data_IF_660302877081
#
_entry.id   IF_660302877081
#
_cell.length_a   1.000
_cell.length_b   1.000
_cell.length_c   1.000
_cell.angle_alpha   90.00
_cell.angle_beta   90.00
_cell.angle_gamma   90.00
#
_symmetry.space_group_name_H-M   'P 1'
#
loop_
_entity.id
_entity.type
_entity.pdbx_description
1 polymer ?
#
# COMPACT_ATOMS: atom_id res chain seq x y z
N UNK A 1 -6.71 14.33 10.73
CA UNK A 1 -7.23 14.24 9.83
C UNK A 1 -7.43 15.66 9.64
N UNK A 2 -6.58 16.53 8.79
CA UNK A 2 -7.51 17.90 8.67
C UNK A 2 -8.36 17.78 7.75
N UNK A 3 -9.32 18.97 8.72
CA UNK A 3 -10.91 19.32 8.13
C UNK A 3 -10.60 20.14 6.38
N UNK A 4 -10.44 19.27 5.59
CA UNK A 4 -10.77 19.48 4.32
C UNK A 4 -12.15 19.89 3.92
N UNK A 5 -12.26 20.55 2.97
CA UNK A 5 -12.91 20.78 2.19
C UNK A 5 -13.76 19.40 1.29
N UNK A 6 -15.09 18.59 1.54
CA UNK A 6 -15.95 17.94 1.01
C UNK A 6 -16.68 17.92 -0.03
N UNK A 7 -17.07 17.06 -0.97
CA UNK A 7 -17.56 17.36 -1.97
C UNK A 7 -18.90 16.44 -1.33
N UNK A 8 -19.70 16.61 -1.57
CA UNK A 8 -21.64 16.09 -1.37
C UNK A 8 -21.74 15.13 -2.52
N UNK A 9 -21.99 14.21 -2.11
CA UNK A 9 -22.03 12.71 -3.35
C UNK A 9 -23.80 12.09 -2.77
N UNK A 10 -23.96 12.19 -3.48
CA UNK A 10 -25.98 11.02 -3.34
C UNK A 10 -25.40 9.98 -3.73
N UNK A 11 -26.27 8.94 -3.19
CA UNK A 11 -26.02 7.57 -2.89
C UNK A 11 -25.97 7.09 -4.29
N UNK A 12 -26.76 7.45 -5.50
CA UNK A 12 -26.67 6.70 -6.59
C UNK A 12 -25.01 7.63 -8.05
N UNK A 13 -24.78 8.83 -6.93
CA UNK A 13 -23.16 8.96 -7.71
C UNK A 13 -21.73 8.63 -6.84
N UNK A 14 -22.65 7.49 -6.00
CA UNK A 14 -21.10 6.65 -5.55
C UNK A 14 -20.66 5.73 -5.99
N UNK A 15 -21.46 4.75 -6.53
CA UNK A 15 -21.18 3.73 -6.78
C UNK A 15 -20.49 4.10 -8.26
N UNK A 16 -21.03 4.60 -9.22
CA UNK A 16 -19.86 5.02 -10.58
C UNK A 16 -18.69 5.49 -10.45
N UNK A 17 -18.61 6.61 -9.68
CA UNK A 17 -17.00 6.90 -8.97
C UNK A 17 -16.39 5.83 -8.13
N UNK A 18 -16.71 4.88 -7.51
CA UNK A 18 -16.67 3.93 -6.75
C UNK A 18 -15.81 2.86 -7.68
N UNK A 19 -16.73 2.74 -9.00
CA UNK A 19 -15.70 2.22 -9.79
C UNK A 19 -14.67 2.54 -10.67
N UNK A 20 -14.68 3.64 -11.02
CA UNK A 20 -13.83 4.43 -11.50
C UNK A 20 -12.41 4.67 -10.68
N UNK A 21 -12.87 4.57 -8.92
CA UNK A 21 -11.51 4.92 -8.20
C UNK A 21 -11.35 3.94 -8.20
N UNK A 22 -11.66 2.57 -8.26
CA UNK A 22 -11.47 1.13 -8.53
C UNK A 22 -10.55 0.76 -9.70
N UNK A 23 -10.56 1.20 -10.58
CA UNK A 23 -10.06 1.65 -12.04
C UNK A 23 -8.31 2.09 -11.94
N UNK A 24 -8.73 3.48 -10.70
CA UNK A 24 -7.12 4.18 -11.00
C UNK A 24 -6.06 3.61 -9.63
N UNK A 25 -7.08 3.12 -8.70
CA UNK A 25 -6.19 1.88 -7.59
C UNK A 25 -5.39 0.77 -7.99
N UNK A 26 -6.33 -0.05 -9.36
CA UNK A 26 -5.83 -1.29 -9.74
C UNK A 26 -4.52 -0.66 -10.45
N UNK A 27 -4.41 0.26 -11.26
CA UNK A 27 -4.09 1.15 -12.13
C UNK A 27 -2.39 1.37 -11.76
N UNK A 28 -2.59 2.07 -10.22
CA UNK A 28 -1.39 2.31 -9.54
C UNK A 28 -0.78 1.36 -9.05
N UNK A 29 -1.28 0.55 -8.93
CA UNK A 29 -1.14 -1.35 -8.30
C UNK A 29 0.05 -1.83 -9.13
N UNK A 30 -0.73 -2.02 -10.40
CA UNK A 30 -0.09 -2.84 -11.49
C UNK A 30 1.22 -2.00 -11.74
N UNK A 31 0.86 -0.91 -11.90
CA UNK A 31 2.39 0.24 -12.25
C UNK A 31 3.53 -0.42 -11.44
N UNK A 32 3.29 -0.03 -9.95
CA UNK A 32 3.99 -0.93 -9.03
C UNK A 32 4.42 -1.92 -9.09
N UNK A 33 3.90 -3.01 -9.60
CA UNK A 33 4.16 -4.34 -9.80
C UNK A 33 5.22 -4.05 -11.10
N UNK A 34 4.90 -3.60 -11.84
CA UNK A 34 5.86 -3.11 -13.13
C UNK A 34 7.57 -3.27 -12.99
N UNK A 35 7.49 -1.74 -11.70
CA UNK A 35 8.72 -1.33 -11.54
C UNK A 35 9.69 -2.87 -11.30
N UNK A 36 8.92 -3.90 -11.01
CA UNK A 36 10.04 -4.94 -10.22
C UNK A 36 10.42 -5.71 -11.31
N UNK A 37 9.54 -5.44 -12.66
CA UNK A 37 9.47 -6.81 -13.84
C UNK A 37 10.21 -5.78 -14.86
N UNK A 38 11.16 -5.08 -14.54
CA UNK A 38 11.21 -4.09 -16.07
C UNK A 38 9.84 -4.34 -17.09
N UNK A 39 8.88 -3.97 -17.03
CA UNK A 39 7.86 -4.11 -17.80
C UNK A 39 7.51 -2.19 -18.74
N UNK A 40 6.47 -2.22 -19.47
CA UNK A 40 6.40 -1.22 -19.94
C UNK A 40 5.52 0.11 -18.94
N UNK A 41 6.69 0.63 -18.50
CA UNK A 41 6.63 1.68 -17.74
C UNK A 41 5.67 2.78 -18.02
N UNK A 42 5.82 2.70 -19.14
CA UNK A 42 4.96 3.91 -19.92
C UNK A 42 3.51 4.02 -20.24
N UNK A 43 3.24 2.72 -20.55
CA UNK A 43 1.71 1.94 -20.78
C UNK A 43 0.80 1.98 -19.37
N UNK A 44 1.94 1.64 -19.17
CA UNK A 44 1.16 1.88 -17.13
C UNK A 44 0.73 3.00 -16.62
N UNK A 45 1.68 4.35 -16.79
CA UNK A 45 1.49 5.81 -16.68
C UNK A 45 0.41 6.14 -17.35
N UNK A 46 0.01 5.77 -18.59
CA UNK A 46 -0.81 5.97 -19.49
C UNK A 46 -2.27 5.25 -18.87
N UNK A 47 -2.14 4.06 -18.66
CA UNK A 47 -3.63 4.21 -18.49
C UNK A 47 -3.90 4.28 -16.61
N UNK A 48 -2.69 4.66 -15.38
CA UNK A 48 -3.14 5.71 -14.86
C UNK A 48 -3.46 6.97 -14.86
N UNK A 49 -3.13 7.70 -15.99
CA UNK A 49 -3.66 9.18 -16.17
C UNK A 49 -5.02 9.21 -16.69
N UNK A 50 -5.10 7.84 -17.68
CA UNK A 50 -6.49 7.72 -18.36
C UNK A 50 -7.80 7.74 -17.40
N UNK A 51 -7.53 6.56 -16.36
CA UNK A 51 -8.65 6.76 -15.09
C UNK A 51 -8.53 7.40 -14.35
N UNK A 52 -7.53 8.22 -14.42
CA UNK A 52 -7.57 9.61 -13.17
C UNK A 52 -8.04 10.70 -13.37
N UNK A 53 -8.15 10.96 -15.21
CA UNK A 53 -8.97 12.06 -15.58
C UNK A 53 -10.01 11.49 -15.57
N UNK A 54 -10.65 10.54 -16.13
CA UNK A 54 -12.32 9.82 -15.93
C UNK A 54 -12.81 10.11 -14.76
N UNK A 55 -12.15 9.59 -13.60
CA UNK A 55 -12.64 10.32 -12.17
C UNK A 55 -12.99 11.38 -11.90
N UNK A 56 -11.90 12.07 -12.52
CA UNK A 56 -11.67 14.05 -12.44
C UNK A 56 -13.12 14.30 -13.27
N UNK A 57 -12.68 13.97 -14.69
CA UNK A 57 -13.89 14.12 -15.40
C UNK A 57 -15.84 13.60 -14.84
N UNK A 58 -15.72 12.68 -14.14
CA UNK A 58 -17.01 12.65 -13.11
C UNK A 58 -17.68 13.49 -12.00
N UNK A 59 -16.09 13.82 -11.26
CA UNK A 59 -16.11 14.89 -10.75
C UNK A 59 -16.56 16.08 -11.00
N UNK A 60 -16.30 16.60 -11.80
CA UNK A 60 -16.38 18.16 -12.70
C UNK A 60 -17.49 18.07 -13.48
N UNK A 61 -18.47 17.25 -13.89
CA UNK A 61 -19.10 17.30 -15.21
C UNK A 61 -20.60 16.48 -14.43
N UNK A 62 -20.14 15.22 -14.17
CA UNK A 62 -21.33 14.46 -13.37
C UNK A 62 -22.34 14.12 -12.27
N UNK A 63 -21.52 15.15 -11.65
CA UNK A 63 -22.03 14.92 -9.96
C UNK A 63 -22.96 16.38 -9.58
N UNK A 64 -23.66 16.21 -8.72
CA UNK A 64 -24.53 17.53 -8.01
C UNK A 64 -23.79 18.25 -7.86
N UNK A 65 -22.64 17.94 -6.70
CA UNK A 65 -21.67 19.10 -6.48
C UNK A 65 -20.73 19.24 -7.04
N UNK A 66 -21.04 19.75 -8.27
CA UNK A 66 -19.63 20.25 -8.89
C UNK A 66 -18.96 21.57 -8.70
N UNK A 67 -20.02 22.54 -8.10
CA UNK A 67 -19.61 24.12 -7.43
C UNK A 67 -18.49 23.85 -6.95
N UNK A 68 -19.05 22.82 -5.35
CA UNK A 68 -17.67 22.53 -4.19
C UNK A 68 -16.89 21.99 -4.61
N UNK A 69 -16.78 20.67 -5.86
CA UNK A 69 -15.45 20.26 -6.44
C UNK A 69 -14.57 21.63 -6.92
N UNK A 70 -15.18 22.20 -7.89
CA UNK A 70 -14.16 23.46 -9.24
C UNK A 70 -13.45 24.12 -8.10
N UNK A 71 -14.16 24.65 -6.58
CA UNK A 71 -13.82 25.36 -5.86
C UNK A 71 -12.31 24.77 -5.30
N UNK A 72 -11.99 23.31 -5.00
CA UNK A 72 -11.16 22.97 -4.85
C UNK A 72 -9.75 23.26 -5.66
N UNK A 73 -9.79 24.00 -6.67
CA UNK A 73 -8.60 24.46 -7.44
C UNK A 73 -8.26 25.46 -7.66
N UNK A 74 -9.34 26.56 -6.82
CA UNK A 74 -9.43 27.95 -7.40
C UNK A 74 -8.73 29.05 -6.29
N UNK A 75 -8.49 27.86 -5.31
CA UNK A 75 -7.30 28.06 -3.78
C UNK A 75 -6.86 26.97 -3.45
N UNK A 76 -5.57 27.62 -3.48
CA UNK A 76 -4.62 26.47 -2.66
C UNK A 76 -5.04 26.04 -1.28
N UNK A 77 -6.04 26.12 -0.82
CA UNK A 77 -6.60 25.58 0.54
C UNK A 77 -6.35 24.58 0.53
N UNK A 78 -6.78 23.50 -0.33
CA UNK A 78 -7.12 21.82 -0.82
C UNK A 78 -5.40 21.32 -1.01
N UNK A 79 -4.96 20.27 0.53
CA UNK A 79 -4.04 19.82 -0.14
C UNK A 79 -4.10 19.29 -1.64
N UNK A 80 -3.06 18.94 -1.92
CA UNK A 80 -3.25 17.90 -3.54
C UNK A 80 -4.03 18.23 -5.20
N UNK A 81 -4.60 19.58 -4.62
CA UNK A 81 -5.18 20.11 -5.74
C UNK A 81 -4.75 20.14 -6.53
N UNK A 82 -3.17 20.40 -6.65
CA UNK A 82 -2.24 20.64 -7.82
C UNK A 82 -1.68 19.63 -8.34
N UNK A 83 -1.65 18.44 -7.34
CA UNK A 83 -1.10 17.49 -7.85
C UNK A 83 -2.36 16.74 -9.38
N UNK A 84 -3.28 17.16 -8.75
CA UNK A 84 -4.04 16.63 -10.03
C UNK A 84 -4.43 17.82 -11.03
N UNK A 85 -4.28 18.77 -10.79
CA UNK A 85 -4.06 19.73 -12.27
C UNK A 85 -2.24 19.46 -13.12
N UNK A 86 -1.52 19.30 -12.19
CA UNK A 86 -0.10 18.51 -12.66
C UNK A 86 -0.63 17.19 -13.45
N UNK A 87 -1.86 16.22 -13.20
CA UNK A 87 -1.71 14.63 -13.67
C UNK A 87 -2.59 15.20 -14.96
N UNK A 88 -3.51 16.43 -14.86
CA UNK A 88 -4.03 16.61 -15.91
C UNK A 88 -3.83 17.29 -17.00
N UNK A 89 -2.33 17.86 -16.98
CA UNK A 89 -1.67 18.84 -17.84
C UNK A 89 -0.56 17.43 -18.48
N UNK A 90 -0.23 16.42 -17.62
CA UNK A 90 0.66 15.24 -17.89
C UNK A 90 -0.33 14.41 -19.22
N UNK A 91 -1.85 14.09 -18.87
CA UNK A 91 -2.43 13.27 -19.26
C UNK A 91 -2.85 13.90 -20.55
N UNK A 92 -3.04 15.25 -20.74
CA UNK A 92 -3.00 16.15 -22.73
C UNK A 92 -1.72 15.66 -23.04
N UNK A 93 -0.21 15.97 -22.64
CA UNK A 93 1.16 15.37 -22.99
C UNK A 93 0.75 14.16 -23.55
N UNK A 94 0.28 13.52 -22.80
CA UNK A 94 0.99 12.16 -23.43
C UNK A 94 -0.09 11.99 -24.84
N UNK A 95 -0.85 12.35 -25.51
CA UNK A 95 -1.06 12.67 -26.45
C UNK A 95 -0.55 13.06 -27.70
N UNK A 96 0.37 13.60 -27.53
CA UNK A 96 1.51 14.54 -27.93
C UNK A 96 3.36 13.79 -27.89
N UNK A 97 2.89 12.99 -26.89
CA UNK A 97 4.36 12.43 -26.44
C UNK A 97 4.26 11.09 -26.23
N UNK A 98 5.58 9.70 -26.39
CA UNK A 98 5.57 8.53 -26.62
C UNK A 98 5.71 8.48 -25.03
N UNK A 99 6.73 9.68 -24.10
CA UNK A 99 6.97 8.48 -22.95
C UNK A 99 7.02 10.08 -22.15
N UNK A 100 6.78 10.06 -21.08
CA UNK A 100 6.44 11.23 -19.91
C UNK A 100 7.10 11.05 -18.60
N UNK A 101 7.96 10.06 -18.50
CA UNK A 101 8.97 9.17 -17.72
C UNK A 101 10.12 9.38 -17.88
N UNK A 102 11.20 9.20 -17.08
CA UNK A 102 12.11 8.48 -17.06
C UNK A 102 12.68 7.47 -15.72
N UNK A 103 13.76 6.98 -16.53
CA UNK A 103 14.60 6.34 -15.27
C UNK A 103 14.78 7.31 -14.41
N UNK A 104 15.02 7.53 -13.34
CA UNK A 104 15.88 8.77 -11.99
C UNK A 104 17.64 8.80 -12.49
N UNK A 105 18.39 9.64 -12.03
CA UNK A 105 19.48 9.43 -12.64
C UNK A 105 20.10 8.33 -11.15
N UNK A 106 20.59 7.64 -11.54
CA UNK A 106 21.21 6.48 -10.34
C UNK A 106 20.27 5.16 -10.13
N UNK A 107 19.20 5.20 -10.98
CA UNK A 107 18.05 4.52 -10.59
C UNK A 107 18.10 2.60 -10.85
N UNK A 108 18.91 2.29 -10.47
CA UNK A 108 18.97 0.92 -10.25
C UNK A 108 18.81 0.39 -8.94
N UNK A 109 17.84 0.36 -8.11
CA UNK A 109 17.70 -0.02 -7.04
C UNK A 109 17.52 -1.70 -6.61
N UNK A 110 18.59 -2.07 -5.74
CA UNK A 110 18.91 -3.02 -5.44
C UNK A 110 20.19 -4.20 -5.12
N UNK A 111 19.84 -5.17 -4.93
CA UNK A 111 21.15 -5.98 -5.34
C UNK A 111 20.67 -7.79 -5.10
N UNK A 112 21.47 -8.60 -4.21
CA UNK A 112 21.17 -9.87 -4.59
C UNK A 112 19.65 -10.14 -4.20
N UNK A 113 18.98 -9.19 -3.28
CA UNK A 113 17.39 -9.52 -3.15
C UNK A 113 16.46 -8.91 -4.67
N UNK A 114 17.01 -8.55 -5.91
CA UNK A 114 16.71 -7.58 -7.20
C UNK A 114 16.76 -6.28 -6.75
N UNK A 115 16.02 -6.04 -8.50
CA UNK A 115 16.41 -5.08 -8.79
C UNK A 115 15.42 -4.21 -8.94
N UNK A 116 14.90 -3.18 -9.15
CA UNK A 116 13.79 -2.42 -9.80
C UNK A 116 13.95 -1.31 -10.51
N UNK A 117 13.50 -0.57 -11.02
CA UNK A 117 13.29 1.08 -11.84
C UNK A 117 13.26 1.98 -10.71
N UNK A 118 13.49 3.07 -10.75
CA UNK A 118 12.96 4.16 -9.90
C UNK A 118 12.76 5.02 -10.88
N UNK A 119 11.55 5.10 -11.65
CA UNK A 119 11.07 6.15 -12.29
C UNK A 119 10.36 7.45 -11.82
N UNK A 120 10.73 8.86 -12.39
CA UNK A 120 10.36 10.16 -12.05
C UNK A 120 9.78 10.72 -13.65
N UNK A 121 8.82 11.89 -13.10
CA UNK A 121 8.51 12.27 -14.27
C UNK A 121 8.98 12.73 -15.12
N UNK A 122 9.00 13.19 -16.28
CA UNK A 122 10.19 13.88 -17.25
C UNK A 122 9.85 15.25 -17.64
N UNK A 123 10.69 16.42 -18.05
CA UNK A 123 10.61 17.49 -18.54
C UNK A 123 9.65 17.54 -19.83
N UNK A 124 8.93 18.05 -20.38
CA UNK A 124 8.14 18.26 -21.55
C UNK A 124 8.66 19.74 -22.50
N UNK A 125 8.77 19.16 -23.21
CA UNK A 125 9.67 19.80 -24.55
C UNK A 125 8.53 20.97 -25.01
N UNK A 126 9.09 22.10 -24.48
CA UNK A 126 8.38 23.49 -24.97
C UNK A 126 7.67 23.53 -26.59
N UNK A 127 8.22 22.58 -27.77
CA UNK A 127 7.19 22.49 -28.56
C UNK A 127 6.19 22.00 -28.48
N UNK A 128 6.17 20.87 -27.82
CA UNK A 128 4.79 20.33 -27.41
C UNK A 128 4.03 20.85 -26.33
N UNK A 129 4.48 21.66 -25.17
CA UNK A 129 3.57 22.58 -24.68
C UNK A 129 3.20 23.73 -25.61
N UNK A 130 3.63 24.42 -26.58
CA UNK A 130 3.22 25.43 -27.32
C UNK A 130 1.93 24.95 -28.40
N UNK A 131 1.81 23.34 -28.70
CA UNK A 131 0.83 22.57 -29.08
C UNK A 131 -0.32 22.67 -28.73
N UNK A 132 0.06 22.61 -27.35
CA UNK A 132 -1.40 22.57 -26.23
C UNK A 132 -2.39 23.48 -26.45
N UNK A 133 -3.61 23.19 -26.07
CA UNK A 133 -4.99 24.14 -25.92
C UNK A 133 -4.44 25.06 -25.06
N UNK A 134 -4.48 26.28 -25.04
CA UNK A 134 -4.32 27.78 -23.96
C UNK A 134 -5.06 27.44 -22.63
N UNK A 135 -6.05 26.25 -22.05
CA UNK A 135 -6.31 26.32 -21.01
C UNK A 135 -5.25 24.84 -20.51
N UNK A 136 -5.23 24.07 -21.05
CA UNK A 136 -4.15 23.06 -21.02
C UNK A 136 -2.11 23.77 -20.78
N UNK A 137 -2.21 24.76 -21.27
CA UNK A 137 -0.52 25.55 -20.95
C UNK A 137 -1.11 25.84 -19.53
N UNK A 138 -2.00 26.80 -19.33
CA UNK A 138 -1.99 27.34 -17.95
C UNK A 138 -1.90 25.58 -16.37
N UNK A 139 -1.82 24.67 -16.73
CA UNK A 139 -1.63 24.31 -15.96
C UNK A 139 -0.15 23.42 -16.25
N UNK A 140 0.61 23.86 -16.37
CA UNK A 140 1.76 23.54 -17.00
C UNK A 140 2.59 24.20 -15.43
N UNK A 141 2.42 25.32 -14.75
CA UNK A 141 3.12 25.59 -13.72
C UNK A 141 3.08 24.73 -12.29
N UNK A 142 1.51 23.54 -12.26
CA UNK A 142 1.03 22.49 -11.45
C UNK A 142 2.01 21.57 -11.96
N UNK A 143 2.40 21.48 -12.97
CA UNK A 143 3.33 20.35 -13.41
C UNK A 143 4.56 20.05 -13.07
N UNK A 144 5.40 21.53 -13.33
CA UNK A 144 6.52 21.34 -13.07
C UNK A 144 6.74 21.84 -11.54
N UNK A 145 6.06 22.32 -10.49
CA UNK A 145 5.95 21.95 -9.16
C UNK A 145 5.20 20.90 -8.29
N UNK A 146 4.91 19.94 -8.75
CA UNK A 146 4.60 18.76 -8.43
C UNK A 146 4.98 17.67 -9.06
N UNK A 147 5.29 17.23 -10.11
CA UNK A 147 5.39 15.97 -11.00
C UNK A 147 7.16 16.28 -11.37
N UNK A 148 7.52 17.34 -11.97
CA UNK A 148 8.67 17.05 -12.66
C UNK A 148 9.83 16.96 -11.75
N UNK A 149 10.88 15.80 -11.67
CA UNK A 149 11.35 15.18 -11.19
C UNK A 149 10.79 14.33 -9.94
N UNK A 150 9.44 14.03 -9.47
CA UNK A 150 9.16 13.77 -8.58
C UNK A 150 9.09 11.71 -8.75
N UNK A 151 9.36 11.13 -7.92
CA UNK A 151 8.65 9.43 -7.86
C UNK A 151 7.35 9.70 -8.41
N UNK A 152 7.35 8.65 -9.81
CA UNK A 152 5.64 8.45 -10.14
C UNK A 152 5.00 7.84 -9.35
N UNK A 153 5.48 6.98 -8.23
CA UNK A 153 4.69 6.30 -7.56
C UNK A 153 4.13 6.93 -6.10
N UNK A 154 5.16 7.96 -6.16
CA UNK A 154 4.57 8.72 -4.86
C UNK A 154 3.20 9.72 -5.25
N UNK A 155 3.48 10.47 -6.67
CA UNK A 155 2.40 11.28 -7.10
C UNK A 155 0.85 10.73 -7.35
N UNK A 156 1.28 9.43 -7.52
CA UNK A 156 0.24 8.18 -7.72
C UNK A 156 -0.57 8.06 -6.26
N UNK A 157 0.11 8.24 -5.33
CA UNK A 157 -0.32 7.67 -4.29
C UNK A 157 -1.10 9.15 -3.59
N UNK A 158 -0.47 10.55 -3.91
CA UNK A 158 -1.03 11.61 -3.59
C UNK A 158 -2.35 11.68 -3.98
N UNK A 159 -2.60 11.68 -5.69
CA UNK A 159 -3.97 11.61 -6.03
C UNK A 159 -4.46 11.11 -5.92
N UNK A 160 -4.69 9.36 -5.26
CA UNK A 160 -5.33 8.88 -4.39
C UNK A 160 -6.06 9.25 -2.79
N UNK A 161 -4.88 9.73 -2.49
CA UNK A 161 -5.16 10.64 -1.16
C UNK A 161 -5.68 11.74 -1.71
N UNK A 162 -5.60 13.06 -2.32
CA UNK A 162 -7.10 13.82 -2.45
C UNK A 162 -8.29 13.06 -2.62
N UNK A 163 -8.16 12.15 -3.63
CA UNK A 163 -10.05 11.63 -3.69
C UNK A 163 -10.42 11.10 -2.45
N UNK A 164 -9.55 10.38 -1.55
CA UNK A 164 -9.98 9.99 -0.32
C UNK A 164 -10.20 11.09 0.97
N UNK A 165 -9.42 12.32 0.79
CA UNK A 165 -9.30 13.02 1.81
C UNK A 165 -11.02 14.08 1.09
N UNK A 166 -11.50 13.90 -0.08
CA UNK A 166 -12.50 14.96 -0.54
C UNK A 166 -13.45 14.05 -0.06
N UNK A 167 -13.63 12.74 -0.73
CA UNK A 167 -15.00 11.54 -1.23
C UNK A 167 -14.28 10.70 -0.81
N UNK A 168 -14.07 10.28 0.88
CA UNK A 168 -14.30 9.42 1.73
C UNK A 168 -14.96 7.68 0.50
N UNK A 169 -16.12 7.93 0.34
CA UNK A 169 -16.88 6.74 0.17
C UNK A 169 -17.08 6.40 -0.76
N UNK A 170 -16.43 6.99 -2.23
CA UNK A 170 -15.85 6.62 -3.12
C UNK A 170 -14.61 5.60 -3.18
N UNK A 171 -13.78 5.25 -1.95
CA UNK A 171 -12.66 4.40 -2.24
C UNK A 171 -13.60 2.90 -2.65
N UNK A 172 -12.85 2.59 -3.30
CA UNK A 172 -13.23 0.56 -3.49
C UNK A 172 -12.77 -0.29 -2.70
N UNK A 173 -13.16 -1.34 -1.83
CA UNK A 173 -12.42 -1.83 -1.09
C UNK A 173 -12.39 -3.15 -1.45
N UNK A 174 -11.83 -4.11 -1.40
CA UNK A 174 -11.86 -5.81 -1.46
C UNK A 174 -12.91 -6.38 -0.34
N UNK A 175 -12.52 -7.71 -0.67
CA UNK A 175 -13.14 -7.93 -0.11
C UNK A 175 -12.77 -8.39 1.51
N UNK A 176 -11.62 -8.18 1.61
CA UNK A 176 -11.34 -7.75 2.82
C UNK A 176 -11.43 -6.43 4.06
N UNK A 177 -11.89 -5.43 3.04
CA UNK A 177 -12.22 -4.09 3.27
C UNK A 177 -10.86 -3.24 3.30
N UNK A 178 -9.96 -3.55 2.64
CA UNK A 178 -8.55 -2.84 1.94
C UNK A 178 -8.66 -2.42 0.84
N UNK A 179 -8.51 -1.18 0.35
CA UNK A 179 -8.33 -0.48 -0.91
C UNK A 179 -7.94 -1.57 -1.95
N UNK A 180 -8.67 -1.69 -3.08
CA UNK A 180 -8.23 -2.79 -3.80
C UNK A 180 -7.19 -2.36 -4.66
N UNK A 181 -6.29 -3.46 -4.43
CA UNK A 181 -4.67 -3.54 -5.26
C UNK A 181 -3.88 -2.73 -4.75
N UNK A 182 -4.38 -2.41 -3.10
CA UNK A 182 -3.98 -2.29 -2.15
C UNK A 182 -3.43 -3.50 -0.83
N UNK A 183 -2.39 -3.60 0.34
CA UNK A 183 -0.96 -2.97 0.05
C UNK A 183 -0.32 -3.10 -1.16
N UNK A 184 0.68 -2.14 -1.58
CA UNK A 184 1.57 -2.16 -2.78
C UNK A 184 2.69 -3.38 -1.84
N UNK A 185 2.99 -4.33 -2.79
CA UNK A 185 4.01 -5.23 -2.45
C UNK A 185 5.55 -4.69 -1.87
N UNK A 186 5.83 -4.74 -0.81
CA UNK A 186 7.20 -4.84 -0.35
C UNK A 186 8.44 -4.54 -1.51
N UNK A 187 8.79 -4.04 -1.99
CA UNK A 187 10.14 -3.91 -2.91
C UNK A 187 11.36 -3.31 -2.01
N UNK A 188 12.72 -3.98 -2.62
CA UNK A 188 13.84 -3.50 -1.55
C UNK A 188 14.24 -2.22 -2.02
N UNK A 189 15.07 -1.92 -1.14
CA UNK A 189 15.73 -0.06 -0.96
C UNK A 189 13.95 0.61 -0.89
N UNK A 190 12.55 0.45 -0.43
CA UNK A 190 12.06 1.68 -1.08
C UNK A 190 11.23 1.49 0.83
N UNK A 191 11.89 2.92 1.41
CA UNK A 191 10.44 3.52 2.25
C UNK A 191 9.38 4.33 1.55
N UNK A 192 8.82 4.35 0.64
CA UNK A 192 7.86 4.93 0.42
C UNK A 192 6.78 4.49 0.48
N UNK A 193 5.23 4.77 0.81
CA UNK A 193 4.17 4.15 1.71
C UNK A 193 3.65 3.04 0.88
N UNK A 194 3.26 2.44 1.51
CA UNK A 194 2.90 0.94 0.51
C UNK A 194 1.40 1.28 1.05
N UNK A 195 0.91 2.46 0.91
CA UNK A 195 -1.03 2.35 1.30
C UNK A 195 -0.88 3.71 1.23
N UNK A 196 -2.03 4.37 0.72
CA UNK A 196 -2.78 5.58 0.21
C UNK A 196 -2.98 5.98 2.00
N UNK A 197 -3.41 5.65 2.65
CA UNK A 197 -4.14 6.57 4.08
C UNK A 197 -2.70 5.72 5.08
N UNK A 198 -0.89 5.13 4.44
CA UNK A 198 -0.13 5.56 5.33
C UNK A 198 0.29 7.02 5.31
N UNK A 199 0.83 7.84 6.60
CA UNK A 199 1.07 8.80 6.71
C UNK A 199 2.86 8.89 6.45
N UNK A 200 3.10 9.97 6.16
CA UNK A 200 4.52 10.33 5.81
C UNK A 200 5.19 10.50 6.85
N UNK A 201 5.07 11.41 8.06
CA UNK A 201 5.47 11.42 9.25
C UNK A 201 5.91 10.12 9.63
N UNK A 202 6.78 10.03 9.92
CA UNK A 202 7.30 8.32 10.39
C UNK A 202 6.86 7.57 12.41
N UNK A 203 6.22 8.90 13.03
CA UNK A 203 5.88 8.64 14.15
C UNK A 203 4.13 8.46 14.18
N UNK A 204 3.60 9.53 12.68
CA UNK A 204 2.17 9.10 12.60
C UNK A 204 2.23 7.75 12.17
N UNK A 205 3.13 7.36 11.31
CA UNK A 205 3.17 6.08 10.44
C UNK A 205 3.05 5.04 11.34
N UNK A 206 3.81 4.90 12.68
CA UNK A 206 3.89 4.04 13.57
C UNK A 206 2.58 4.00 14.71
N UNK A 207 1.78 4.54 14.79
CA UNK A 207 0.57 4.71 14.86
C UNK A 207 -0.53 4.21 14.21
N UNK A 208 -0.13 4.88 12.81
CA UNK A 208 -1.27 4.02 12.04
C UNK A 208 -0.99 2.52 12.16
N UNK A 209 -0.42 1.86 11.82
CA UNK A 209 0.42 0.88 11.41
C UNK A 209 -0.10 -0.01 12.53
N UNK A 210 -0.08 0.12 13.93
CA UNK A 210 -0.37 -0.43 15.20
C UNK A 210 -2.05 -0.08 15.49
N UNK A 211 -2.95 0.67 14.72
CA UNK A 211 -3.90 0.99 14.56
C UNK A 211 -4.97 0.10 13.16
N UNK A 212 -3.86 0.10 12.36
CA UNK A 212 -4.46 -0.60 11.43
C UNK A 212 -4.70 -2.55 11.72
N UNK A 213 -5.63 -3.01 11.05
CA UNK A 213 -5.82 -4.65 11.48
C UNK A 213 -4.76 -5.58 10.59
N UNK A 214 -4.22 -6.18 11.50
CA UNK A 214 -2.86 -6.83 10.31
C UNK A 214 -4.03 -7.31 8.90
N UNK A 215 -3.49 -7.15 8.00
CA UNK A 215 -3.88 -7.92 6.40
C UNK A 215 -3.62 -9.30 6.27
N UNK A 216 -4.62 -10.07 6.04
CA UNK A 216 -4.81 -11.58 5.82
C UNK A 216 -6.12 -12.45 5.98
N UNK A 217 -6.13 -13.62 6.47
CA UNK A 217 -7.60 -14.56 6.89
C UNK A 217 -7.09 -14.76 8.24
N UNK A 218 -5.95 -14.91 8.61
CA UNK A 218 -5.87 -15.53 10.21
C UNK A 218 -4.12 -15.16 10.91
N UNK A 219 -3.78 -15.41 11.99
CA UNK A 219 -2.38 -15.49 12.07
C UNK A 219 -2.63 -17.31 12.94
N UNK A 220 -1.45 -17.44 13.05
CA UNK A 220 -1.02 -18.33 13.78
C UNK A 220 -0.03 -18.48 14.73
N UNK A 221 -0.26 -18.15 16.27
CA UNK A 221 0.81 -17.96 17.16
C UNK A 221 1.77 -19.31 16.87
N UNK A 222 3.06 -18.96 17.29
CA UNK A 222 4.02 -20.36 16.76
C UNK A 222 4.79 -20.68 17.73
N UNK A 223 5.01 -19.52 18.66
CA UNK A 223 6.21 -18.90 19.28
C UNK A 223 6.06 -17.88 20.64
N UNK A 224 6.07 -17.77 21.41
CA UNK A 224 6.30 -16.82 22.89
C UNK A 224 7.90 -16.26 23.02
N UNK A 225 8.05 -15.30 23.18
CA UNK A 225 9.29 -14.67 23.63
C UNK A 225 9.05 -13.40 24.75
N UNK A 226 10.28 -13.33 25.79
CA UNK A 226 9.97 -12.01 26.49
C UNK A 226 11.33 -11.26 25.65
N UNK A 227 11.43 -10.12 25.89
CA UNK A 227 12.00 -9.11 25.23
C UNK A 227 12.14 -7.70 25.93
N UNK A 228 13.38 -7.27 26.85
CA UNK A 228 13.17 -6.28 27.89
C UNK A 228 11.83 -5.88 28.86
N UNK A 229 11.33 -7.05 29.05
CA UNK A 229 9.61 -7.06 30.47
C UNK A 229 8.38 -6.98 29.40
N UNK A 230 8.77 -7.26 28.46
CA UNK A 230 7.70 -7.49 27.18
C UNK A 230 7.60 -8.33 26.61
N UNK A 231 6.21 -9.12 26.59
CA UNK A 231 5.98 -10.23 26.12
C UNK A 231 5.34 -10.59 25.09
N UNK A 232 5.96 -10.69 24.15
CA UNK A 232 5.98 -11.11 22.13
C UNK A 232 5.09 -12.45 21.89
N UNK A 233 4.23 -12.23 21.05
CA UNK A 233 3.70 -13.16 19.97
C UNK A 233 4.09 -13.51 19.43
N UNK A 234 4.75 -14.36 18.50
CA UNK A 234 4.86 -14.42 17.32
C UNK A 234 4.69 -15.86 16.43
N UNK A 235 4.22 -15.72 15.53
CA UNK A 235 4.24 -16.68 14.29
C UNK A 235 4.05 -16.20 12.99
N UNK A 236 2.99 -16.90 12.14
CA UNK A 236 2.54 -16.73 10.52
C UNK A 236 1.11 -16.00 10.28
N UNK A 237 1.03 -15.08 9.52
CA UNK A 237 0.20 -14.50 8.86
C UNK A 237 -0.22 -15.26 7.56
N UNK A 238 -1.23 -15.91 7.79
CA UNK A 238 -1.96 -16.67 6.92
C UNK A 238 -3.05 -15.95 5.30
N UNK A 239 -2.79 -16.36 4.51
CA UNK A 239 -3.95 -15.53 3.28
C UNK A 239 -4.27 -16.62 2.24
N UNK A 240 -5.65 -17.10 2.38
CA UNK A 240 -5.46 -18.21 0.80
C UNK A 240 -5.21 -19.80 1.23
N UNK A 241 -4.73 -20.03 2.95
CA UNK A 241 -3.49 -21.20 3.27
C UNK A 241 -2.33 -20.69 2.89
N UNK A 242 -1.64 -19.53 2.33
CA UNK A 242 -0.11 -19.38 2.44
C UNK A 242 0.16 -18.11 3.11
N UNK A 243 1.21 -18.39 3.57
CA UNK A 243 1.64 -17.57 4.58
C UNK A 243 3.56 -17.10 4.03
N UNK A 244 4.07 -15.84 3.49
CA UNK A 244 4.97 -15.72 2.94
C UNK A 244 5.75 -14.46 4.27
N UNK A 245 5.40 -14.50 5.58
CA UNK A 245 6.14 -13.80 6.48
C UNK A 245 5.63 -14.10 7.78
N UNK A 246 6.79 -14.57 8.63
CA UNK A 246 6.48 -14.21 9.88
C UNK A 246 5.59 -13.14 10.42
N UNK A 247 5.33 -13.11 11.75
CA UNK A 247 4.54 -11.70 12.31
C UNK A 247 5.03 -11.71 14.03
N UNK A 248 5.14 -10.28 14.40
CA UNK A 248 5.82 -10.27 15.51
C UNK A 248 4.86 -9.32 16.72
N UNK A 249 4.19 -9.17 17.25
CA UNK A 249 3.47 -8.70 18.11
C UNK A 249 3.49 -8.57 19.73
N UNK A 250 3.46 -7.85 20.44
CA UNK A 250 2.82 -7.79 21.43
C UNK A 250 1.67 -8.46 22.56
N UNK A 251 1.68 -9.05 23.36
CA UNK A 251 0.35 -9.65 23.75
C UNK A 251 -0.70 -8.50 24.49
N UNK A 252 -0.85 -7.61 24.07
CA UNK A 252 -1.27 -5.98 24.25
C UNK A 252 -2.07 -5.78 22.67
N UNK A 253 -0.81 -6.20 22.07
CA UNK A 253 -1.47 -5.56 20.41
C UNK A 253 -2.72 -6.93 20.02
N UNK A 254 -2.25 -7.97 20.10
CA UNK A 254 -2.99 -9.17 19.63
C UNK A 254 -4.46 -8.85 20.10
N UNK A 255 -4.54 -8.66 21.99
CA UNK A 255 -5.94 -8.51 22.32
C UNK A 255 -6.38 -7.41 21.66
N UNK A 256 -5.94 -6.33 21.17
CA UNK A 256 -6.76 -5.05 20.53
C UNK A 256 -7.47 -5.85 19.14
N UNK A 257 -6.01 -6.26 18.26
CA UNK A 257 -6.41 -7.03 17.26
C UNK A 257 -7.66 -8.14 17.77
N UNK A 258 -7.72 -8.84 18.20
CA UNK A 258 -9.21 -9.17 18.50
C UNK A 258 -10.04 -8.87 18.70
N UNK A 259 -9.77 -7.67 19.83
CA UNK A 259 -10.94 -7.06 19.96
C UNK A 259 -11.58 -5.90 19.13
N UNK A 260 -11.00 -5.83 17.61
CA UNK A 260 -11.29 -5.39 16.65
C UNK A 260 -11.69 -6.26 15.69
N UNK A 261 -11.84 -7.55 15.94
CA UNK A 261 -12.49 -9.01 15.46
C UNK A 261 -11.38 -9.69 14.21
N UNK A 262 -9.94 -9.45 14.21
CA UNK A 262 -8.96 -10.47 13.70
C UNK A 262 -8.29 -11.54 14.45
N UNK A 263 -8.69 -12.63 13.77
CA UNK A 263 -8.82 -13.72 14.59
C UNK A 263 -7.09 -14.35 14.27
N UNK A 264 -6.64 -14.67 16.02
CA UNK A 264 -5.85 -15.39 16.27
C UNK A 264 -6.49 -16.77 16.86
N UNK A 265 -5.05 -17.80 15.52
CA UNK A 265 -5.11 -18.92 16.50
C UNK A 265 -3.50 -20.04 16.72
N UNK A 266 -3.76 -21.04 17.72
CA UNK A 266 -2.61 -21.71 17.66
C UNK A 266 -3.12 -22.89 17.43
N UNK A 267 -2.02 -23.85 17.39
CA UNK A 267 -2.28 -25.25 16.53
C UNK A 267 -0.82 -25.72 16.40
N UNK A 268 -1.17 -27.37 15.79
CA UNK A 268 -0.17 -28.53 15.75
C UNK A 268 0.73 -27.58 13.83
N UNK A 269 1.26 -26.98 13.74
CA UNK A 269 2.10 -26.80 12.66
C UNK A 269 2.34 -27.75 11.71
N UNK A 270 3.54 -28.18 12.68
CA UNK A 270 4.33 -29.38 12.35
C UNK A 270 3.47 -30.77 11.03
N UNK A 271 2.26 -30.64 11.59
CA UNK A 271 1.15 -31.44 11.05
C UNK A 271 0.29 -31.17 9.65
N UNK A 272 0.26 -29.76 9.93
CA UNK A 272 -0.93 -29.53 8.80
C UNK A 272 -0.62 -28.31 8.06
N UNK A 273 1.28 -27.80 8.30
CA UNK A 273 1.52 -26.68 7.30
C UNK A 273 3.18 -27.37 6.62
N UNK A 274 3.02 -27.19 5.27
CA UNK A 274 4.07 -27.51 5.01
C UNK A 274 4.57 -26.64 3.96
N UNK A 275 6.27 -26.55 4.45
CA UNK A 275 6.65 -25.75 3.19
C UNK A 275 6.93 -25.74 1.98
N UNK A 276 6.31 -25.08 1.05
CA UNK A 276 6.43 -24.87 -0.45
C UNK A 276 7.01 -23.96 -1.34
N UNK A 277 8.22 -23.25 -0.78
CA UNK A 277 8.93 -22.38 -0.88
C UNK A 277 9.39 -22.17 -2.14
N UNK A 278 9.70 -23.48 -2.59
CA UNK A 278 10.35 -24.24 -4.05
C UNK A 278 9.14 -23.65 -4.90
N UNK A 279 7.99 -23.81 -4.95
CA UNK A 279 7.01 -23.01 -5.57
C UNK A 279 6.84 -21.93 -6.25
N UNK A 280 7.44 -21.04 -5.40
CA UNK A 280 7.47 -19.67 -5.55
C UNK A 280 8.76 -18.99 -5.50
N UNK A 281 9.52 -19.23 -6.42
CA UNK A 281 10.79 -19.24 -6.91
C UNK A 281 11.38 -17.42 -6.59
N UNK A 282 10.60 -16.16 -7.33
CA UNK A 282 10.16 -15.34 -6.97
C UNK A 282 9.45 -14.49 -5.49
N UNK A 283 9.30 -15.17 -4.70
CA UNK A 283 9.06 -14.52 -3.42
C UNK A 283 10.53 -14.26 -2.98
N UNK A 284 10.69 -12.98 -2.39
CA UNK A 284 12.00 -12.75 -2.00
C UNK A 284 12.20 -12.39 -0.46
N UNK A 285 11.24 -12.95 0.08
CA UNK A 285 11.34 -13.05 1.54
C UNK A 285 10.84 -14.13 1.96
N UNK A 286 11.76 -15.03 2.70
CA UNK A 286 11.71 -15.92 3.50
C UNK A 286 11.34 -17.40 2.84
N UNK A 287 11.00 -18.03 3.95
CA UNK A 287 9.90 -19.52 3.89
C UNK A 287 8.77 -19.09 3.88
N UNK A 288 8.39 -19.71 2.49
CA UNK A 288 6.30 -19.56 1.91
C UNK A 288 5.98 -21.03 2.60
N UNK A 289 4.56 -20.60 3.44
CA UNK A 289 4.40 -21.89 4.14
C UNK A 289 2.68 -21.85 3.59
N UNK A 290 2.39 -23.50 3.65
CA UNK A 290 0.91 -23.92 2.93
C UNK A 290 0.47 -24.65 3.74
N UNK A 291 -1.21 -24.15 4.45
CA UNK A 291 -1.84 -24.88 5.11
C UNK A 291 -2.75 -26.01 4.51
N UNK A 292 -2.35 -27.32 4.84
CA UNK A 292 -3.52 -28.48 4.14
C UNK A 292 -4.81 -28.22 4.50
N UNK A 293 -5.34 -27.80 4.82
CA UNK A 293 -7.06 -27.31 4.84
C UNK A 293 -7.25 -25.61 5.62
N UNK A 294 -8.36 -25.19 6.07
CA UNK A 294 -8.80 -24.20 6.51
C UNK A 294 -8.27 -23.71 8.13
N UNK A 295 -7.18 -23.26 8.26
CA UNK A 295 -6.89 -22.67 9.61
C UNK A 295 -7.89 -23.21 10.29
N UNK A 296 -9.21 -22.61 10.44
CA UNK A 296 -10.00 -23.13 11.31
C UNK A 296 -10.87 -24.60 11.47
N UNK A 297 -9.98 -25.10 10.74
CA UNK A 297 -10.22 -27.29 10.76
C UNK A 297 -9.47 -27.68 11.41
N UNK A 298 -8.34 -27.24 11.87
CA UNK A 298 -7.03 -27.49 12.67
C UNK A 298 -6.88 -27.33 13.70
N UNK A 299 -6.66 -25.74 13.30
CA UNK A 299 -6.22 -24.49 14.97
C UNK A 299 -7.59 -24.35 15.72
N UNK A 300 -7.05 -23.65 17.12
CA UNK A 300 -7.76 -23.07 18.75
C UNK A 300 -7.85 -21.89 18.47
N UNK A 301 -8.69 -21.07 18.36
CA UNK A 301 -8.90 -19.61 18.32
C UNK A 301 -8.29 -19.27 19.61
N UNK A 302 -7.27 -18.27 19.86
CA UNK A 302 -7.01 -17.39 21.12
C UNK A 302 -7.51 -16.88 21.62
N UNK A 303 -8.19 -17.09 22.62
CA UNK A 303 -8.80 -16.00 23.33
C UNK A 303 -8.40 -15.45 24.67
N UNK A 304 -8.04 -14.08 24.76
CA UNK A 304 -7.14 -13.23 25.54
C UNK A 304 -6.54 -13.71 27.40
N UNK A 305 -7.94 -14.67 27.43
CA UNK A 305 -7.58 -15.21 28.68
C UNK A 305 -6.13 -16.16 29.38
N UNK A 306 -5.22 -16.82 28.33
CA UNK A 306 -4.34 -18.17 28.66
C UNK A 306 -3.13 -17.34 28.25
N UNK A 307 -2.41 -16.61 28.81
CA UNK A 307 -1.38 -15.91 28.59
C UNK A 307 -0.20 -16.46 28.48
N UNK A 308 -0.54 -17.82 29.87
CA UNK A 308 0.52 -19.01 31.09
C UNK A 308 0.59 -20.10 30.62
N UNK A 309 1.25 -21.02 29.92
CA UNK A 309 1.77 -21.55 29.55
C UNK A 309 2.30 -21.81 28.09
N UNK A 310 3.94 -22.44 28.15
CA UNK A 310 5.03 -22.58 26.80
C UNK A 310 4.20 -23.68 26.11
N UNK A 311 3.30 -22.91 25.94
CA UNK A 311 2.64 -24.12 24.75
C UNK A 311 2.69 -24.35 23.31
N UNK A 312 3.65 -22.92 22.86
CA UNK A 312 3.94 -23.08 21.41
C UNK A 312 5.41 -22.99 21.37
N UNK A 313 5.75 -24.00 20.53
CA UNK A 313 7.25 -24.26 20.11
C UNK A 313 8.08 -24.69 18.78
N UNK A 314 6.92 -23.88 18.12
CA UNK A 314 7.59 -24.09 16.61
C UNK A 314 8.44 -23.87 15.97
N UNK A 315 9.70 -24.01 15.49
CA UNK A 315 10.76 -23.88 15.08
C UNK A 315 11.69 -23.44 16.45
N UNK A 316 12.93 -23.22 15.74
CA UNK A 316 14.46 -22.06 16.94
C UNK A 316 13.99 -21.31 16.98
N UNK A 317 14.28 -21.16 19.07
CA UNK A 317 14.48 -20.46 19.56
C UNK A 317 14.76 -18.86 19.24
N UNK A 318 16.32 -19.36 18.45
CA UNK A 318 17.58 -18.31 18.14
C UNK A 318 16.55 -17.74 16.70
N UNK A 319 15.93 -18.37 15.82
CA UNK A 319 15.34 -17.81 14.93
C UNK A 319 14.06 -16.94 14.83
N UNK A 320 13.66 -17.11 16.09
CA UNK A 320 12.36 -15.87 16.30
C UNK A 320 12.77 -15.06 17.79
N UNK A 321 13.93 -15.01 18.10
CA UNK A 321 14.70 -14.30 18.39
C UNK A 321 14.92 -13.08 17.74
N UNK A 322 15.44 -13.70 16.18
CA UNK A 322 16.23 -12.68 15.63
C UNK A 322 14.92 -12.30 14.66
N UNK A 323 13.72 -12.94 14.18
CA UNK A 323 12.53 -12.61 13.73
C UNK A 323 11.84 -11.09 14.42
N UNK A 324 12.32 -10.98 15.75
CA UNK A 324 11.76 -10.10 17.17
C UNK A 324 12.67 -9.03 16.78
N UNK A 325 13.86 -9.18 16.87
CA UNK A 325 14.81 -8.24 16.87
C UNK A 325 14.66 -7.48 15.53
N UNK A 326 14.13 -7.68 14.13
CA UNK A 326 13.88 -6.79 13.51
C UNK A 326 13.10 -6.13 13.65
N UNK A 327 12.17 -5.68 14.09
CA UNK A 327 11.06 -4.96 14.62
C UNK A 327 11.89 -3.95 15.64
N UNK A 328 12.76 -4.10 16.11
CA UNK A 328 13.39 -3.51 17.37
C UNK A 328 14.16 -1.88 17.29
N UNK A 329 13.56 -1.11 17.76
CA UNK A 329 13.75 0.53 16.94
C UNK A 329 15.44 0.76 18.39
N UNK A 330 15.91 -0.02 19.26
CA UNK A 330 16.42 -0.07 19.80
C UNK A 330 17.78 -0.30 19.22
N UNK A 331 18.22 -1.28 18.33
CA UNK A 331 18.97 -2.02 17.65
C UNK A 331 19.07 -1.84 16.19
N UNK A 332 17.54 -1.12 15.41
CA UNK A 332 17.84 -0.24 14.10
C UNK A 332 17.33 0.70 14.24
N UNK A 333 17.57 1.52 13.10
CA UNK A 333 16.71 2.88 12.84
C UNK A 333 15.66 2.69 12.99
N UNK A 334 14.84 3.85 13.53
CA UNK A 334 13.59 3.71 13.46
C UNK A 334 12.52 3.40 11.82
N UNK A 335 13.32 4.18 11.12
CA UNK A 335 12.67 3.62 9.72
C UNK A 335 12.60 2.82 9.08
N UNK A 336 13.83 1.37 9.81
CA UNK A 336 14.02 0.29 8.84
C UNK A 336 13.19 -0.50 9.56
N UNK A 337 12.89 -0.44 11.04
CA UNK A 337 12.43 -1.16 12.12
C UNK A 337 10.94 -1.10 11.39
N UNK A 338 10.53 -0.13 10.96
CA UNK A 338 9.16 0.61 10.56
C UNK A 338 9.19 -0.37 9.30
N UNK A 339 10.13 -0.33 8.64
CA UNK A 339 9.34 -0.78 6.66
C UNK A 339 9.13 -2.16 7.34
N UNK A 340 10.19 -2.90 8.06
CA UNK A 340 9.82 -4.01 8.40
C UNK A 340 8.41 -4.69 9.02
N UNK A 341 7.93 -4.20 10.12
CA UNK A 341 6.69 -3.97 10.73
C UNK A 341 5.78 -3.63 9.86
N UNK A 342 5.96 -2.69 8.80
CA UNK A 342 4.66 -2.31 7.93
C UNK A 342 4.40 -3.77 6.85
N UNK A 343 5.39 -4.21 6.14
CA UNK A 343 5.34 -5.29 5.72
C UNK A 343 4.59 -6.62 6.07
N UNK A 344 5.28 -6.77 7.41
CA UNK A 344 4.40 -7.79 8.33
C UNK A 344 3.37 -8.16 8.89
N UNK A 345 2.87 -6.21 8.67
CA UNK A 345 1.66 -6.19 9.68
C UNK A 345 0.82 -5.99 8.09
N UNK A 346 0.77 -5.45 7.50
CA UNK A 346 -0.11 -5.48 6.18
C UNK A 346 0.28 -6.53 4.91
N UNK A 347 0.94 -7.51 5.45
CA UNK A 347 0.74 -8.71 4.64
C UNK A 347 1.32 -8.34 3.21
N UNK A 348 2.29 -7.33 2.99
CA UNK A 348 2.71 -6.62 1.58
C UNK A 348 3.77 -8.06 1.01
N UNK A 349 3.83 -9.00 1.18
CA UNK A 349 4.98 -9.98 0.70
C UNK A 349 4.42 -10.36 -0.25
N UNK A 350 3.20 -10.59 -0.96
CA UNK A 350 1.97 -11.17 -2.04
C UNK A 350 1.35 -9.43 -2.94
N UNK A 351 1.76 -10.01 -4.05
CA UNK A 351 1.04 -9.21 -4.80
C UNK A 351 -0.36 -9.33 -4.62
N UNK A 352 -1.47 -7.99 -4.92
CA UNK A 352 -2.99 -8.28 -4.59
C UNK A 352 -3.27 -8.72 -5.36
N UNK A 353 -4.55 -9.37 -5.26
CA UNK A 353 -5.61 -10.21 -6.12
C UNK A 353 -6.53 -9.32 -6.23
N UNK A 354 -7.21 -9.17 -7.25
CA UNK A 354 -8.09 -8.32 -7.68
C UNK A 354 -9.33 -8.58 -7.21
#
# INVERSE_FOLDING_TARGET
MANGTRVRLTTYEIEPLRETMRDVQVSVADYYAATAESGDLGGKVRAFLINAQRLNDHFQNKIRDKATYRELFKSSAQPGADVIDGIKYARNVIEHVLHIVRPKDDALVGGSLGFRVYPVWDDIPPAVHAELHPNTQKLKPAYDNKLLGQGVIETMLDVLRFYAAIAPDVIHRDVRGEWTGFPLTAQPGMSSPLHPEEPLNTTEAWNWINNHLPNGDARIICYQLNIDSAKYLLGYTFTERLSFAPFVETVAQVAKDIGSGFPYFYGDITHNVECVTSQFPTAGAGTVLRSHSDIADWAILWEQSKPDVDRFRYGNSEYWERVARQEDTSLLPQYVAYEVRRSRRLNAFVAPRY
#
